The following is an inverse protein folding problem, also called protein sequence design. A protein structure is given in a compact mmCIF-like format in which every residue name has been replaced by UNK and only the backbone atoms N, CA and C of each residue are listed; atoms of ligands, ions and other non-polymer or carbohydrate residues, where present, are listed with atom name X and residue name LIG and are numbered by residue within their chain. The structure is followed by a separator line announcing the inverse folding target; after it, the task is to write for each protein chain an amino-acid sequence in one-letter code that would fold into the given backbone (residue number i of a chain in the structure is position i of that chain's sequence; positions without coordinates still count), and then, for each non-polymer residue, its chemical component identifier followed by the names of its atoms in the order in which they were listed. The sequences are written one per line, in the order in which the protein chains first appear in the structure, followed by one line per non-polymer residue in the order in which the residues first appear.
data_IF_001119569886
#
_entry.id   IF_001119569886
#
_cell.length_a   1.000
_cell.length_b   1.000
_cell.length_c   1.000
_cell.angle_alpha   90.00
_cell.angle_beta   90.00
_cell.angle_gamma   90.00
#
_symmetry.space_group_name_H-M   'P 1'
#
loop_
_entity.id
_entity.type
_entity.pdbx_description
1 polymer ?
#
# COMPACT_ATOMS: atom_id res chain seq x y z
N UNK A 1 30.81 -29.29 -6.77
CA UNK A 1 29.63 -29.40 -6.51
C UNK A 1 29.04 -28.26 -5.69
N UNK A 2 28.80 -28.98 -4.56
CA UNK A 2 27.74 -28.52 -3.52
C UNK A 2 28.09 -27.49 -3.16
N UNK A 3 29.26 -26.49 -2.74
CA UNK A 3 29.48 -25.86 -2.55
C UNK A 3 29.34 -24.19 -3.59
N UNK A 4 29.63 -24.55 -4.58
CA UNK A 4 29.08 -24.04 -5.43
C UNK A 4 27.51 -23.84 -5.73
N UNK A 5 26.94 -24.78 -5.26
CA UNK A 5 25.08 -24.90 -5.16
C UNK A 5 24.84 -23.90 -4.24
N UNK A 6 25.19 -24.31 -2.83
CA UNK A 6 25.39 -23.11 -1.68
C UNK A 6 25.16 -21.61 -1.84
N UNK A 7 26.29 -21.03 -2.75
CA UNK A 7 26.83 -20.01 -2.82
C UNK A 7 26.01 -19.33 -4.14
N UNK A 8 25.38 -20.15 -5.04
CA UNK A 8 24.54 -20.03 -5.66
C UNK A 8 22.79 -19.54 -5.48
N UNK A 9 22.20 -20.60 -4.55
CA UNK A 9 21.27 -20.42 -3.58
C UNK A 9 21.15 -19.33 -2.85
N UNK A 10 22.57 -18.63 -2.18
CA UNK A 10 22.67 -17.65 -1.48
C UNK A 10 22.38 -16.42 -2.37
N UNK A 11 22.92 -16.26 -2.99
CA UNK A 11 22.89 -15.34 -3.90
C UNK A 11 21.26 -15.38 -4.62
N UNK A 12 20.85 -15.85 -5.23
CA UNK A 12 19.56 -16.01 -5.65
C UNK A 12 18.53 -15.56 -4.16
N UNK A 13 19.09 -16.02 -2.74
CA UNK A 13 17.72 -15.70 -1.90
C UNK A 13 18.00 -14.23 -1.83
N UNK A 14 19.43 -13.64 -2.00
CA UNK A 14 19.39 -11.98 -1.70
C UNK A 14 18.78 -11.40 -2.70
N UNK A 15 18.69 -11.74 -3.93
CA UNK A 15 18.26 -11.10 -4.93
C UNK A 15 17.05 -11.43 -4.95
N UNK A 16 16.59 -12.61 -4.74
CA UNK A 16 14.71 -12.22 -4.13
C UNK A 16 14.31 -11.26 -3.31
N UNK A 17 15.23 -11.75 -2.33
CA UNK A 17 14.68 -10.84 -1.08
C UNK A 17 15.03 -8.79 -1.54
N UNK A 18 16.32 -8.48 -2.05
CA UNK A 18 16.36 -7.73 -2.51
C UNK A 18 15.23 -6.54 -3.63
N UNK A 19 14.40 -7.70 -4.62
CA UNK A 19 13.51 -7.68 -5.26
C UNK A 19 12.00 -7.66 -4.95
N UNK A 20 11.72 -8.24 -3.86
CA UNK A 20 10.89 -8.16 -3.35
C UNK A 20 10.41 -6.54 -2.54
N UNK A 21 11.44 -6.27 -1.57
CA UNK A 21 11.97 -5.20 -1.15
C UNK A 21 11.84 -3.95 -1.05
N UNK A 22 12.09 -4.34 -2.92
CA UNK A 22 13.21 -3.04 -3.58
C UNK A 22 12.02 -1.64 -3.16
N UNK A 23 10.93 -2.03 -3.54
CA UNK A 23 9.97 -1.01 -3.46
C UNK A 23 9.59 -0.15 -2.18
N UNK A 24 9.55 -0.70 -1.15
CA UNK A 24 9.54 0.23 -0.04
C UNK A 24 10.99 1.21 0.63
N UNK A 25 12.23 0.51 -0.30
CA UNK A 25 13.14 1.16 -0.03
C UNK A 25 13.25 1.97 -0.79
N UNK A 26 12.92 2.52 -1.95
CA UNK A 26 12.66 3.67 -3.01
C UNK A 26 11.41 4.64 -2.29
N UNK A 27 10.84 4.02 -1.34
CA UNK A 27 9.90 5.18 -0.30
C UNK A 27 10.43 5.79 0.74
N UNK A 28 11.68 4.98 1.38
CA UNK A 28 12.08 5.77 2.32
C UNK A 28 12.40 7.02 1.77
N UNK A 29 12.95 8.15 0.83
CA UNK A 29 13.15 9.37 0.76
C UNK A 29 11.80 9.89 0.32
N UNK A 30 10.56 9.45 0.27
CA UNK A 30 9.17 9.71 -0.07
C UNK A 30 8.62 10.01 1.49
N UNK A 31 8.86 9.11 2.21
CA UNK A 31 8.30 9.31 3.65
C UNK A 31 8.85 10.23 4.10
N UNK A 32 10.25 10.33 4.44
CA UNK A 32 11.23 11.89 5.19
C UNK A 32 10.87 12.69 4.22
N UNK A 33 10.31 12.86 2.67
CA UNK A 33 10.06 14.06 2.59
C UNK A 33 8.19 14.79 2.44
N UNK A 34 7.35 13.72 2.92
CA UNK A 34 6.20 14.11 3.32
C UNK A 34 5.81 13.82 1.94
N UNK A 35 6.26 12.98 0.58
CA UNK A 35 6.14 13.00 -0.75
C UNK A 35 4.79 11.75 -0.98
N UNK A 36 3.82 12.13 -0.63
CA UNK A 36 2.67 10.72 -0.81
C UNK A 36 1.69 10.90 -2.28
N UNK A 37 1.22 10.17 -2.82
CA UNK A 37 0.05 10.34 -3.87
C UNK A 37 -0.88 10.29 -3.08
N UNK A 38 -1.82 11.65 -3.96
CA UNK A 38 -3.36 11.69 -3.55
C UNK A 38 -3.96 10.91 -4.53
N UNK A 39 -4.58 10.13 -4.18
CA UNK A 39 -6.38 10.09 -5.27
C UNK A 39 -7.39 9.89 -4.63
N UNK A 40 -8.66 9.86 -5.13
CA UNK A 40 -10.10 9.68 -4.96
C UNK A 40 -9.93 8.33 -5.97
N UNK A 41 -10.42 7.05 -5.08
CA UNK A 41 -10.74 6.00 -5.65
C UNK A 41 -11.91 5.30 -5.02
N UNK A 42 -12.21 4.77 -6.06
CA UNK A 42 -13.82 3.34 -5.50
C UNK A 42 -13.14 1.86 -4.96
N UNK A 43 -13.41 1.34 -3.80
CA UNK A 43 -12.79 0.04 -3.71
C UNK A 43 -13.61 -0.79 -4.53
N UNK A 44 -12.96 -2.06 -5.46
CA UNK A 44 -13.17 -2.48 -6.27
C UNK A 44 -14.16 -4.25 -5.86
N UNK A 45 -13.19 -4.36 -4.62
CA UNK A 45 -13.20 -5.59 -3.86
C UNK A 45 -13.14 -5.90 -2.12
N UNK A 46 -13.98 -6.27 -1.68
CA UNK A 46 -13.55 -6.10 -0.35
C UNK A 46 -14.02 -7.40 0.46
N UNK A 47 -12.91 -8.31 1.55
CA UNK A 47 -13.30 -8.66 2.50
C UNK A 47 -12.79 -8.32 3.64
N UNK A 48 -13.46 -7.16 4.06
CA UNK A 48 -12.93 -6.73 5.40
C UNK A 48 -14.17 -6.77 6.20
N UNK A 49 -14.83 -7.69 6.75
CA UNK A 49 -15.70 -7.93 8.13
C UNK A 49 -15.14 -8.05 9.28
N UNK A 50 -13.61 -8.03 9.39
CA UNK A 50 -12.61 -8.32 10.22
C UNK A 50 -11.40 -7.69 10.32
N UNK A 51 -12.07 -6.80 11.93
CA UNK A 51 -10.73 -5.88 11.99
C UNK A 51 -9.47 -6.68 13.00
N UNK A 52 -9.64 -7.70 12.96
CA UNK A 52 -8.60 -8.65 14.16
C UNK A 52 -7.62 -9.37 12.84
N UNK A 53 -7.91 -9.32 11.78
CA UNK A 53 -7.29 -10.16 10.29
C UNK A 53 -6.13 -9.40 9.96
N UNK A 54 -5.27 -8.70 10.47
CA UNK A 54 -4.09 -8.00 9.91
C UNK A 54 -3.61 -8.23 8.76
N UNK A 55 -3.27 -9.82 8.01
CA UNK A 55 -2.74 -10.22 6.91
C UNK A 55 -4.15 -10.04 5.73
N UNK A 56 -5.03 -9.56 5.83
CA UNK A 56 -6.17 -8.85 4.25
C UNK A 56 -5.43 -7.66 4.13
N UNK A 57 -4.49 -6.78 4.11
CA UNK A 57 -4.84 -5.28 3.75
C UNK A 57 -4.59 -4.65 2.49
N UNK A 58 -4.62 -5.70 1.78
CA UNK A 58 -4.57 -5.53 0.42
C UNK A 58 -6.24 -5.26 -0.55
N UNK A 59 -6.18 -3.83 -0.73
CA UNK A 59 -7.66 -3.45 -1.23
C UNK A 59 -7.35 -3.39 -2.86
N UNK A 60 -8.39 -4.44 -4.00
CA UNK A 60 -8.49 -3.26 -5.02
C UNK A 60 -8.94 -2.06 -5.41
N UNK A 61 -8.35 -0.78 -5.92
CA UNK A 61 -8.93 0.23 -5.77
C UNK A 61 -8.56 0.64 -7.46
N UNK A 62 -10.12 1.03 -7.80
CA UNK A 62 -9.83 2.10 -9.08
C UNK A 62 -9.44 3.52 -9.17
N UNK A 63 -8.24 3.93 -9.28
CA UNK A 63 -7.97 5.33 -9.35
C UNK A 63 -7.66 6.20 -10.65
N UNK A 64 -8.32 7.25 -10.91
CA UNK A 64 -8.10 7.83 -12.56
C UNK A 64 -8.90 6.40 -13.34
N UNK A 65 -9.18 5.57 -13.03
CA UNK A 65 -9.45 4.73 -14.46
C UNK A 65 -8.72 3.34 -14.35
N UNK A 66 -7.73 3.30 -13.27
CA UNK A 66 -6.67 2.21 -13.47
C UNK A 66 -6.96 1.46 -12.29
N UNK A 67 -6.81 0.15 -11.98
CA UNK A 67 -7.29 -1.03 -10.84
C UNK A 67 -5.67 -0.98 -10.04
N UNK A 68 -6.07 -0.51 -8.98
CA UNK A 68 -4.22 -0.62 -8.25
C UNK A 68 -4.75 -1.64 -7.06
N UNK A 69 -3.52 -2.15 -6.84
CA UNK A 69 -3.67 -3.00 -5.91
C UNK A 69 -3.36 -2.25 -4.50
N UNK A 70 -3.82 -1.87 -3.51
CA UNK A 70 -2.93 -1.05 -2.07
C UNK A 70 -3.11 -1.91 -0.95
N UNK A 71 -1.75 -2.11 -0.03
CA UNK A 71 -1.82 -2.15 0.81
C UNK A 71 -2.03 -0.78 1.49
N UNK A 72 -3.80 -0.66 2.22
CA UNK A 72 -4.38 0.21 3.14
C UNK A 72 -4.61 -0.36 4.71
N UNK A 73 -3.98 0.51 5.57
CA UNK A 73 -4.62 0.71 6.91
C UNK A 73 -5.58 1.43 7.35
N UNK A 74 -6.61 1.02 6.71
CA UNK A 74 -7.87 1.19 6.73
C UNK A 74 -9.40 0.15 7.56
N UNK A 75 -9.34 0.62 8.95
CA UNK A 75 -10.92 -0.27 8.87
C UNK A 75 -12.33 0.37 7.83
N UNK A 76 -13.01 -0.63 8.04
CA UNK A 76 -14.37 0.00 7.81
C UNK A 76 -14.46 0.03 6.22
N UNK A 77 -13.75 0.21 5.12
CA UNK A 77 -14.28 0.27 3.63
C UNK A 77 -14.51 -1.17 3.00
N UNK A 78 -15.61 -0.78 2.43
CA UNK A 78 -16.86 -1.48 1.64
C UNK A 78 -16.72 -1.57 0.61
N UNK A 79 -16.65 -2.65 -0.17
CA UNK A 79 -16.94 -3.07 -1.63
C UNK A 79 -17.86 -1.26 -2.20
N UNK A 80 -17.71 -0.80 -3.46
CA UNK A 80 -18.37 0.28 -3.65
C UNK A 80 -18.33 1.59 -2.87
N UNK A 81 -17.15 1.49 -1.69
CA UNK A 81 -17.10 3.00 -0.93
C UNK A 81 -16.33 3.59 -1.61
N UNK A 82 -16.42 5.04 -1.52
CA UNK A 82 -15.51 6.38 -2.36
C UNK A 82 -14.73 6.74 -1.06
N UNK A 83 -13.49 6.94 -1.51
CA UNK A 83 -12.21 6.92 -0.20
C UNK A 83 -11.11 7.54 -0.91
N UNK A 84 -10.72 8.64 -0.36
CA UNK A 84 -9.59 9.42 -0.61
C UNK A 84 -8.15 8.40 -0.27
N UNK A 85 -7.35 8.19 -1.13
CA UNK A 85 -6.49 7.51 -0.91
C UNK A 85 -5.47 8.34 -0.86
N UNK A 86 -4.31 7.99 0.28
CA UNK A 86 -3.02 8.73 0.50
C UNK A 86 -1.52 7.57 1.04
N UNK A 87 -1.07 7.61 -0.45
CA UNK A 87 -0.57 5.83 -0.29
C UNK A 87 1.19 6.51 -1.07
N UNK A 88 2.03 5.60 -1.00
CA UNK A 88 3.46 5.91 -1.16
C UNK A 88 3.64 5.21 -2.21
N UNK A 89 4.47 6.29 -3.37
CA UNK A 89 4.36 5.98 -4.62
C UNK A 89 4.83 4.84 -5.74
N UNK A 90 5.68 3.90 -4.68
CA UNK A 90 6.43 2.58 -5.02
C UNK A 90 5.85 1.39 -4.57
N UNK A 91 5.82 1.96 -3.13
CA UNK A 91 4.80 0.28 -2.62
C UNK A 91 3.48 -0.06 -2.56
N UNK A 92 2.55 1.21 -2.93
CA UNK A 92 1.38 1.34 -2.55
C UNK A 92 0.76 0.97 -1.24
N UNK A 93 1.74 1.24 -0.80
CA UNK A 93 1.45 1.18 0.84
C UNK A 93 1.13 2.41 1.60
N UNK A 94 -0.25 2.80 2.29
CA UNK A 94 -0.95 3.79 2.45
C UNK A 94 -2.00 3.64 3.47
N UNK A 95 -3.06 4.96 3.39
CA UNK A 95 -4.37 4.73 4.02
C UNK A 95 -4.95 5.46 3.25
N UNK A 96 -6.52 4.76 3.68
CA UNK A 96 -7.67 5.37 3.04
C UNK A 96 -8.78 5.81 3.93
N UNK A 97 -8.91 7.04 3.14
CA UNK A 97 -9.99 7.80 4.38
C UNK A 97 -11.37 8.00 3.62
N UNK A 98 -12.17 8.01 4.59
CA UNK A 98 -13.47 8.16 3.98
C UNK A 98 -14.02 9.78 3.39
N UNK A 99 -14.49 9.59 2.22
CA UNK A 99 -14.30 11.14 1.33
C UNK A 99 -15.16 12.19 2.53
N UNK A 100 -16.33 11.86 3.00
CA UNK A 100 -16.99 12.56 4.61
C UNK A 100 -16.12 12.92 5.33
N UNK A 101 -15.14 12.26 5.66
CA UNK A 101 -14.26 12.58 7.08
C UNK A 101 -12.70 13.47 6.45
N UNK A 102 -12.73 13.78 5.40
CA UNK A 102 -11.90 14.66 4.49
C UNK A 102 -11.35 16.30 5.17
N UNK A 103 -12.65 16.96 6.03
CA UNK A 103 -12.90 17.78 6.44
C UNK A 103 -12.45 18.07 7.31
N UNK A 104 -12.49 16.88 8.03
CA UNK A 104 -11.86 17.21 9.54
C UNK A 104 -9.69 17.17 9.40
N UNK A 105 -9.08 16.12 8.80
CA UNK A 105 -7.87 16.46 8.20
C UNK A 105 -7.01 17.72 7.80
N UNK A 106 -8.01 18.56 6.96
CA UNK A 106 -7.66 20.31 6.68
C UNK A 106 -7.05 20.82 7.65
N UNK A 107 -7.30 20.57 9.13
CA UNK A 107 -7.33 21.36 9.84
C UNK A 107 -6.36 20.95 10.92
N UNK A 108 -5.83 20.22 11.06
CA UNK A 108 -4.53 19.86 11.70
C UNK A 108 -3.26 20.22 11.55
N UNK A 109 -3.29 20.48 10.05
CA UNK A 109 -1.63 21.01 9.12
C UNK A 109 -1.88 22.39 9.41
N UNK A 110 -2.61 23.09 10.36
CA UNK A 110 -2.34 24.26 10.17
C UNK A 110 -1.79 25.22 11.87
#
# INVERSE_FOLDING_TARGET
MMVLSIFASMYALLLWLLYFHYPILLDIPNCMSGNYCYGEGVSKSNDYSDENYIDRRSVDMEINGDTKRMYLYSCGIREGDRCVVVYLPHSNVGQAVPVDSVGDYKKEDR
#
